data_IF_378307851509
#
_entry.id   IF_378307851509
#
_cell.length_a   1.000
_cell.length_b   1.000
_cell.length_c   1.000
_cell.angle_alpha   90.00
_cell.angle_beta   90.00
_cell.angle_gamma   90.00
#
_symmetry.space_group_name_H-M   'P 1'
#
loop_
_entity.id
_entity.type
_entity.pdbx_description
1 polymer ?
#
# COMPACT_ATOMS: atom_id res chain seq x y z
N UNK A 1 -27.52 -9.96 -16.81
CA UNK A 1 -26.12 -9.50 -16.85
C UNK A 1 -25.71 -9.65 -15.63
N UNK A 2 -24.43 -11.11 -16.03
CA UNK A 2 -23.70 -11.07 -14.57
C UNK A 2 -22.99 -10.08 -13.54
N UNK A 3 -23.74 -9.86 -12.80
CA UNK A 3 -22.83 -8.76 -11.97
C UNK A 3 -22.10 -9.10 -10.89
N UNK A 4 -21.49 -10.21 -10.87
CA UNK A 4 -20.02 -10.76 -10.76
C UNK A 4 -19.00 -10.21 -11.03
N UNK A 5 -19.05 -10.62 -12.93
CA UNK A 5 -17.67 -9.94 -13.72
C UNK A 5 -17.90 -8.99 -14.47
N UNK A 6 -17.70 -7.96 -14.31
CA UNK A 6 -18.06 -6.80 -15.44
C UNK A 6 -17.01 -7.30 -16.67
N UNK A 7 -17.58 -7.12 -17.66
CA UNK A 7 -17.03 -7.50 -19.13
C UNK A 7 -16.01 -6.25 -19.42
N UNK A 8 -14.32 -6.84 -18.86
CA UNK A 8 -13.82 -5.29 -19.43
C UNK A 8 -13.27 -5.56 -20.52
N UNK A 9 -12.97 -4.53 -21.58
CA UNK A 9 -12.64 -4.29 -23.36
C UNK A 9 -11.46 -4.46 -23.24
N UNK A 10 -10.72 -5.29 -23.65
CA UNK A 10 -9.29 -5.72 -23.45
C UNK A 10 -8.35 -4.60 -23.79
N UNK A 11 -9.07 -4.01 -24.73
CA UNK A 11 -8.05 -2.56 -24.94
C UNK A 11 -8.01 -1.42 -23.85
N UNK A 12 -8.79 -1.48 -22.40
CA UNK A 12 -8.15 -1.23 -21.50
C UNK A 12 -7.69 -1.43 -20.88
N UNK A 13 -6.58 -2.44 -20.65
CA UNK A 13 -6.15 -3.51 -19.70
C UNK A 13 -4.36 -2.66 -19.71
N UNK A 14 -4.19 -2.21 -20.98
CA UNK A 14 -2.75 -1.84 -21.11
C UNK A 14 -2.47 -0.20 -20.27
N UNK A 15 -3.59 0.43 -20.36
CA UNK A 15 -4.44 1.29 -19.42
C UNK A 15 -4.13 0.84 -17.94
N UNK A 16 -4.93 -0.02 -17.48
CA UNK A 16 -4.95 -0.62 -16.31
C UNK A 16 -3.70 -0.95 -15.30
N UNK A 17 -3.49 -1.42 -16.48
CA UNK A 17 -1.54 -2.60 -16.12
C UNK A 17 -0.91 -1.11 -16.24
N UNK A 18 -0.61 -0.24 -16.86
CA UNK A 18 0.04 1.37 -16.46
C UNK A 18 0.08 1.82 -14.90
N UNK A 19 -1.34 1.91 -15.00
CA UNK A 19 -1.35 2.59 -13.30
C UNK A 19 -1.05 1.24 -12.45
N UNK A 20 -1.26 0.10 -12.69
CA UNK A 20 -0.92 -0.63 -11.79
C UNK A 20 0.59 -0.75 -11.46
N UNK A 21 1.34 -0.51 -12.49
CA UNK A 21 3.16 -0.54 -12.56
C UNK A 21 3.56 0.89 -11.88
N UNK A 22 2.92 2.18 -11.87
CA UNK A 22 3.01 3.16 -11.51
C UNK A 22 2.89 3.32 -9.89
N UNK A 23 1.95 2.45 -9.29
CA UNK A 23 1.40 1.51 -7.91
C UNK A 23 2.60 1.28 -7.38
N UNK A 24 3.01 0.18 -8.05
CA UNK A 24 4.01 -0.65 -7.54
C UNK A 24 5.19 0.28 -7.59
N UNK A 25 5.77 0.91 -8.61
CA UNK A 25 6.82 2.26 -8.03
C UNK A 25 6.59 2.94 -6.81
N UNK A 26 5.68 3.40 -7.08
CA UNK A 26 5.40 4.60 -6.02
C UNK A 26 5.63 3.70 -4.59
N UNK A 27 4.95 2.59 -4.43
CA UNK A 27 4.76 1.63 -3.42
C UNK A 27 6.16 1.31 -2.93
N UNK A 28 6.63 0.79 -3.91
CA UNK A 28 8.17 -0.22 -3.71
C UNK A 28 9.31 0.95 -3.41
N UNK A 29 9.37 2.55 -4.08
CA UNK A 29 10.22 3.73 -3.68
C UNK A 29 9.93 4.18 -1.87
N UNK A 30 8.65 3.83 -1.79
CA UNK A 30 8.21 4.06 -0.32
C UNK A 30 8.53 3.25 0.66
N UNK A 31 8.72 1.54 0.29
CA UNK A 31 8.95 0.87 1.45
C UNK A 31 10.59 1.00 1.09
N UNK A 32 11.24 0.99 0.24
CA UNK A 32 12.66 1.48 -0.09
C UNK A 32 13.27 2.40 1.60
N UNK A 33 12.63 3.24 0.87
CA UNK A 33 12.81 4.62 2.18
C UNK A 33 12.43 4.73 3.69
N UNK A 34 11.57 4.30 3.60
CA UNK A 34 10.63 3.86 4.73
C UNK A 34 11.49 2.47 5.44
N UNK A 35 12.42 1.81 4.68
CA UNK A 35 13.22 0.47 5.45
C UNK A 35 14.31 1.23 6.18
N UNK A 36 15.01 2.34 5.13
CA UNK A 36 15.92 3.31 5.61
C UNK A 36 15.57 3.71 7.01
N UNK A 37 14.71 4.19 7.22
CA UNK A 37 14.33 5.03 8.35
C UNK A 37 14.13 4.09 9.49
N UNK A 38 13.39 2.67 9.54
CA UNK A 38 13.28 2.08 10.20
C UNK A 38 14.33 0.88 10.57
N UNK A 39 15.64 0.81 9.72
CA UNK A 39 16.67 -0.15 9.66
C UNK A 39 17.54 1.27 10.94
N UNK A 40 17.57 2.35 10.74
CA UNK A 40 17.79 3.43 11.97
C UNK A 40 16.65 3.26 13.39
N UNK A 41 16.31 2.80 13.60
CA UNK A 41 15.52 2.71 14.66
C UNK A 41 15.64 0.73 15.29
N UNK A 42 15.99 0.11 14.50
CA UNK A 42 16.28 -1.45 15.00
C UNK A 42 17.53 -2.49 13.90
N UNK A 43 18.23 -1.95 13.76
CA UNK A 43 18.71 -3.36 13.01
C UNK A 43 18.92 -4.58 13.08
N UNK A 44 18.81 -5.11 14.41
CA UNK A 44 17.95 -6.30 14.54
C UNK A 44 16.89 -7.24 13.85
N UNK A 45 16.16 -5.92 13.67
CA UNK A 45 14.64 -6.22 12.53
C UNK A 45 14.73 -6.89 11.61
N UNK A 46 16.47 -5.92 11.13
CA UNK A 46 16.71 -6.27 9.43
C UNK A 46 17.15 -7.51 9.61
N UNK A 47 18.52 -7.48 9.88
CA UNK A 47 19.53 -8.71 10.07
C UNK A 47 19.36 -10.05 10.65
N UNK A 48 18.11 -10.05 11.76
CA UNK A 48 17.79 -11.27 11.90
C UNK A 48 16.57 -11.94 11.41
N UNK A 49 15.33 -11.09 11.20
CA UNK A 49 14.50 -11.12 10.34
C UNK A 49 14.70 -10.95 8.94
N UNK A 50 14.50 -9.84 8.30
CA UNK A 50 13.88 -9.35 7.00
C UNK A 50 15.06 -9.76 5.96
N UNK A 51 17.15 -9.77 6.36
CA UNK A 51 17.48 -10.87 5.59
C UNK A 51 17.65 -11.77 5.53
N UNK A 52 16.93 -12.65 5.89
CA UNK A 52 16.66 -13.80 6.22
C UNK A 52 15.78 -14.07 5.36
N UNK A 53 14.45 -13.41 5.36
CA UNK A 53 13.02 -13.49 4.65
C UNK A 53 13.57 -13.38 3.25
N UNK A 54 14.44 -12.60 2.88
CA UNK A 54 14.97 -11.98 1.35
C UNK A 54 16.47 -12.40 0.83
N UNK A 55 16.84 -13.40 1.88
CA UNK A 55 18.22 -13.79 1.33
C UNK A 55 18.52 -13.81 -0.25
N UNK A 56 17.46 -14.67 -1.14
CA UNK A 56 16.99 -14.42 -2.39
C UNK A 56 17.93 -13.71 -3.07
N UNK A 57 17.49 -12.27 -2.72
CA UNK A 57 17.50 -10.55 -3.26
C UNK A 57 18.79 -10.58 -2.48
N UNK A 58 19.76 -10.85 -1.84
CA UNK A 58 20.92 -10.35 -1.36
C UNK A 58 21.89 -10.49 -2.37
N UNK A 59 22.45 -9.64 -3.26
CA UNK A 59 23.44 -9.11 -4.25
C UNK A 59 24.75 -9.07 -3.82
N UNK A 60 25.09 -9.16 -2.43
CA UNK A 60 26.40 -8.74 -2.02
C UNK A 60 26.33 -7.07 -1.25
N UNK A 61 25.53 -6.55 -1.48
CA UNK A 61 25.21 -5.05 -1.28
C UNK A 61 26.06 -4.79 0.06
N UNK A 62 25.95 -3.71 0.50
CA UNK A 62 26.25 -3.09 1.94
C UNK A 62 24.66 -2.93 2.80
N UNK A 63 25.07 -3.25 3.74
CA UNK A 63 23.29 -3.47 4.65
C UNK A 63 22.25 -2.62 4.11
N UNK A 64 22.24 -0.93 4.20
CA UNK A 64 21.84 -0.30 3.97
C UNK A 64 21.23 -0.41 2.19
N UNK A 65 22.46 -0.66 1.32
CA UNK A 65 21.58 -0.75 0.09
C UNK A 65 20.82 -2.18 0.12
N UNK A 66 20.79 -3.23 0.82
CA UNK A 66 20.12 -4.74 0.65
C UNK A 66 18.79 -3.92 1.55
N UNK A 67 18.90 -3.62 2.57
CA UNK A 67 17.50 -2.50 2.83
C UNK A 67 16.73 -1.98 2.26
N UNK A 68 17.03 -1.35 0.98
CA UNK A 68 16.96 -0.84 0.43
C UNK A 68 15.86 -1.34 -0.60
N UNK A 69 16.43 -2.85 -1.40
CA UNK A 69 16.16 -4.18 -1.94
C UNK A 69 15.03 -4.49 -1.34
N UNK A 70 15.13 -5.11 0.29
CA UNK A 70 14.05 -5.42 0.58
C UNK A 70 12.80 -4.62 1.08
N UNK A 71 13.03 -3.06 1.51
CA UNK A 71 12.07 -2.42 1.17
C UNK A 71 11.33 -2.40 0.51
N UNK A 72 11.70 -2.70 -1.16
CA UNK A 72 11.26 -2.48 -2.34
C UNK A 72 10.64 -3.39 -2.75
N UNK A 73 11.14 -4.52 -2.07
CA UNK A 73 10.84 -6.07 -2.45
C UNK A 73 8.93 -6.33 -1.92
N UNK A 74 9.69 -6.05 -0.41
CA UNK A 74 8.30 -5.91 0.89
C UNK A 74 7.06 -5.16 0.50
N UNK A 75 6.79 -4.16 -0.77
CA UNK A 75 5.58 -3.01 -0.51
C UNK A 75 5.67 -3.14 -2.08
N UNK A 76 6.36 -3.67 -3.55
CA UNK A 76 5.67 -3.14 -5.03
C UNK A 76 4.42 -3.71 -5.16
N UNK A 77 4.40 -5.00 -4.70
CA UNK A 77 3.12 -5.94 -4.95
C UNK A 77 2.11 -5.38 -4.35
N UNK A 78 1.89 -4.62 -3.01
CA UNK A 78 1.19 -3.94 -2.68
C UNK A 78 0.49 -3.06 -3.09
N UNK A 79 1.36 -2.30 -3.50
CA UNK A 79 1.34 -0.76 -4.75
C UNK A 79 0.93 -1.29 -6.26
N UNK A 80 1.18 -2.48 -6.99
CA UNK A 80 0.74 -2.89 -8.06
C UNK A 80 -0.88 -3.21 -7.87
N UNK A 81 -1.34 -3.98 -6.87
CA UNK A 81 -2.33 -4.64 -6.27
C UNK A 81 -3.70 -3.32 -5.82
N UNK A 82 -2.95 -2.47 -5.27
CA UNK A 82 -3.75 -1.13 -5.05
C UNK A 82 -4.06 -0.39 -6.32
N UNK A 83 -3.14 -0.21 -7.57
CA UNK A 83 -3.28 0.16 -8.84
C UNK A 83 -4.00 -0.58 -9.34
N UNK A 84 -4.23 -1.86 -9.70
CA UNK A 84 -4.97 -2.54 -10.24
C UNK A 84 -6.41 -1.95 -9.68
N UNK A 85 -6.81 -2.31 -8.62
CA UNK A 85 -8.05 -2.06 -8.09
C UNK A 85 -8.70 -1.17 -8.44
N UNK A 86 -7.91 0.50 -8.13
CA UNK A 86 -7.97 1.81 -8.86
C UNK A 86 -8.08 1.86 -10.02
N UNK A 87 -7.19 1.24 -10.84
CA UNK A 87 -7.34 1.25 -12.31
C UNK A 87 -8.87 0.50 -12.98
N UNK A 88 -9.40 -0.41 -11.96
CA UNK A 88 -10.18 -1.10 -12.25
C UNK A 88 -12.01 0.03 -12.00
N UNK A 89 -11.62 0.85 -11.36
CA UNK A 89 -12.90 1.65 -10.97
C UNK A 89 -12.70 2.96 -12.09
N UNK A 90 -11.40 3.52 -12.51
CA UNK A 90 -11.57 4.82 -12.48
C UNK A 90 -11.07 4.81 -14.52
N UNK A 91 -10.71 3.95 -14.80
CA UNK A 91 -10.12 3.77 -16.42
C UNK A 91 -11.99 3.11 -17.27
N UNK A 92 -12.69 2.85 -16.61
CA UNK A 92 -13.76 2.37 -17.35
C UNK A 92 -14.77 3.80 -17.12
N UNK A 93 -14.42 4.65 -16.41
CA UNK A 93 -15.66 5.26 -15.89
C UNK A 93 -14.93 6.54 -16.26
N UNK A 94 -14.27 7.16 -16.56
CA UNK A 94 -13.04 8.61 -16.45
C UNK A 94 -12.13 8.26 -17.99
N UNK A 95 -12.66 9.81 -18.82
CA UNK A 95 -10.90 10.18 -19.76
C UNK A 95 -9.46 9.18 -19.29
N UNK A 96 -8.44 9.08 -20.16
CA UNK A 96 -7.13 8.47 -19.53
C UNK A 96 -7.16 9.58 -18.48
N UNK A 97 -6.32 10.59 -19.08
CA UNK A 97 -5.87 11.84 -18.43
C UNK A 97 -6.10 11.94 -16.64
N UNK A 98 -8.09 12.28 -16.59
CA UNK A 98 -8.88 12.41 -15.31
C UNK A 98 -8.15 10.50 -14.42
N UNK A 99 -8.71 10.17 -15.16
CA UNK A 99 -8.30 8.76 -14.88
C UNK A 99 -7.01 8.52 -13.99
N UNK A 100 -6.11 8.51 -14.72
CA UNK A 100 -4.34 9.17 -14.00
C UNK A 100 -4.58 9.67 -13.21
N UNK A 101 -4.84 10.91 -13.10
CA UNK A 101 -5.11 11.80 -11.93
C UNK A 101 -6.22 11.62 -10.78
N UNK A 102 -7.04 10.57 -10.92
CA UNK A 102 -8.13 10.54 -9.61
C UNK A 102 -7.39 9.27 -9.06
N UNK A 103 -6.39 8.20 -9.66
CA UNK A 103 -5.80 7.20 -9.50
C UNK A 103 -4.69 7.82 -8.30
N UNK A 104 -3.63 8.97 -9.03
CA UNK A 104 -2.75 9.54 -8.35
C UNK A 104 -3.48 10.12 -6.75
N UNK A 105 -4.52 10.48 -7.06
CA UNK A 105 -5.09 11.30 -5.78
C UNK A 105 -5.05 10.31 -4.61
N UNK A 106 -5.58 9.02 -4.99
CA UNK A 106 -5.98 7.46 -4.64
C UNK A 106 -4.94 7.23 -4.14
N UNK A 107 -3.48 6.87 -4.69
CA UNK A 107 -2.12 6.81 -3.97
C UNK A 107 -1.84 7.45 -3.33
N UNK A 108 -2.08 9.26 -3.15
CA UNK A 108 -1.73 10.00 -2.17
C UNK A 108 -2.77 9.91 -1.10
N UNK A 109 -3.92 9.70 -1.00
CA UNK A 109 -4.72 8.86 0.15
C UNK A 109 -4.06 7.64 0.98
N UNK A 110 -3.89 6.49 0.13
CA UNK A 110 -2.89 5.42 0.70
C UNK A 110 -1.44 5.44 1.35
N UNK A 111 -0.67 6.30 0.93
CA UNK A 111 0.17 6.81 1.20
C UNK A 111 0.14 7.39 2.35
N UNK A 112 -0.24 8.53 2.46
CA UNK A 112 -0.81 9.34 3.79
C UNK A 112 -1.57 8.37 5.18
N UNK A 113 -2.18 7.60 4.62
CA UNK A 113 -2.98 6.48 5.48
C UNK A 113 -2.10 5.77 6.27
N UNK A 114 -1.62 5.23 5.22
CA UNK A 114 0.33 4.33 5.44
C UNK A 114 0.87 4.88 6.39
N UNK A 115 1.57 6.13 6.33
CA UNK A 115 1.95 7.06 6.99
C UNK A 115 1.90 7.37 8.40
N UNK A 116 0.61 7.83 8.52
CA UNK A 116 0.09 8.21 9.44
C UNK A 116 -0.19 6.68 10.58
N UNK A 117 -0.29 5.90 10.17
CA UNK A 117 -0.57 4.32 10.95
C UNK A 117 0.77 3.99 11.36
N UNK A 118 1.35 4.10 10.56
CA UNK A 118 2.75 3.20 10.62
C UNK A 118 3.80 4.88 11.91
N UNK A 119 3.50 6.36 11.90
CA UNK A 119 3.23 6.62 12.84
C UNK A 119 2.62 6.66 14.40
N UNK A 120 1.42 5.94 14.38
CA UNK A 120 0.98 5.38 15.13
C UNK A 120 1.72 4.28 15.88
N UNK A 121 1.87 3.48 14.95
CA UNK A 121 2.70 2.37 15.32
C UNK A 121 4.05 2.70 16.04
N UNK A 122 4.58 3.43 15.39
CA UNK A 122 6.25 4.36 16.23
C UNK A 122 5.95 5.34 17.68
N UNK A 123 4.48 5.51 17.89
CA UNK A 123 4.07 6.49 19.36
C UNK A 123 4.03 4.88 19.99
N UNK A 124 3.37 4.16 19.85
CA UNK A 124 2.44 2.79 20.36
C UNK A 124 3.84 2.09 20.87
N UNK A 125 4.83 1.28 20.42
CA UNK A 125 6.15 1.25 20.50
C UNK A 125 7.13 1.81 21.53
N UNK A 126 6.92 3.51 21.78
CA UNK A 126 7.73 3.90 22.20
C UNK A 126 7.33 4.46 23.60
N UNK A 127 6.00 4.33 23.51
CA UNK A 127 5.38 4.45 24.67
C UNK A 127 4.87 3.39 25.37
N UNK A 128 5.79 1.78 25.22
CA UNK A 128 5.70 0.75 26.06
C UNK A 128 4.73 0.08 25.99
N UNK A 129 3.89 0.80 24.86
CA UNK A 129 2.68 -0.26 24.52
C UNK A 129 2.66 -1.71 23.84
N UNK A 130 3.66 -1.54 23.12
CA UNK A 130 4.45 -3.23 22.36
C UNK A 130 4.18 -4.18 24.01
N UNK A 131 3.69 -5.16 23.20
CA UNK A 131 3.49 -6.58 23.85
C UNK A 131 4.60 -7.49 23.56
N UNK A 132 5.57 -7.35 24.17
CA UNK A 132 6.78 -7.93 24.46
C UNK A 132 6.76 -9.37 24.83
N UNK A 133 5.81 -9.47 25.14
CA UNK A 133 5.32 -11.11 25.43
C UNK A 133 4.78 -11.58 24.55
N UNK A 134 3.81 -11.16 23.37
CA UNK A 134 3.04 -11.85 22.59
C UNK A 134 4.76 -11.83 21.10
N UNK A 135 5.18 -11.14 21.14
CA UNK A 135 6.57 -11.17 20.49
C UNK A 135 7.90 -12.31 20.84
N UNK A 136 7.78 -12.97 22.41
CA UNK A 136 8.91 -13.78 22.90
C UNK A 136 9.46 -14.50 21.83
N UNK A 137 8.40 -15.61 21.58
CA UNK A 137 8.72 -16.83 21.03
C UNK A 137 9.72 -16.34 19.49
N UNK A 138 8.98 -15.42 18.64
CA UNK A 138 9.80 -15.34 17.86
C UNK A 138 11.54 -14.19 18.09
N UNK A 139 11.09 -13.50 19.36
CA UNK A 139 12.27 -12.89 19.62
C UNK A 139 13.26 -14.12 20.08
N UNK A 140 13.41 -15.26 20.68
CA UNK A 140 13.94 -16.43 21.16
C UNK A 140 14.40 -17.13 19.85
N UNK A 141 13.71 -17.54 19.20
CA UNK A 141 13.57 -18.09 17.99
C UNK A 141 15.08 -17.56 17.14
N UNK A 142 14.53 -16.37 16.99
CA UNK A 142 15.39 -15.24 16.15
C UNK A 142 16.93 -15.03 17.10
N UNK A 143 17.22 -14.97 17.94
CA UNK A 143 18.35 -15.01 18.64
C UNK A 143 18.11 -13.30 18.69
N UNK A 144 16.98 -12.45 18.81
CA UNK A 144 17.02 -11.12 19.13
C UNK A 144 17.73 -10.99 21.01
N UNK A 145 18.07 -10.37 21.52
CA UNK A 145 18.63 -10.11 22.70
C UNK A 145 17.23 -9.39 23.63
N UNK A 146 17.33 -9.80 25.19
CA UNK A 146 16.78 -8.76 25.52
C UNK A 146 17.09 -7.14 25.36
N UNK A 147 17.66 -6.76 24.87
CA UNK A 147 18.48 -5.07 25.04
C UNK A 147 17.83 -4.67 23.50
N UNK A 148 17.87 -6.05 22.52
CA UNK A 148 17.33 -5.20 21.44
C UNK A 148 15.50 -5.82 21.06
N UNK A 149 15.06 -6.55 21.93
CA UNK A 149 13.75 -6.94 22.20
C UNK A 149 12.90 -5.87 21.87
N UNK A 150 12.75 -4.27 22.34
CA UNK A 150 11.84 -3.01 22.16
C UNK A 150 12.06 -2.50 21.18
N UNK A 151 13.11 -2.17 20.48
CA UNK A 151 13.31 -1.68 18.98
C UNK A 151 12.92 -2.48 18.19
N UNK A 152 13.24 -3.88 18.36
CA UNK A 152 12.71 -4.68 17.34
C UNK A 152 11.00 -5.21 17.37
N UNK A 153 10.30 -5.59 18.14
CA UNK A 153 8.87 -5.04 18.10
C UNK A 153 8.55 -3.61 17.51
N UNK A 154 9.07 -2.94 18.45
CA UNK A 154 8.81 -1.29 17.87
C UNK A 154 8.26 -1.33 16.79
N UNK A 155 9.19 -1.58 15.63
CA UNK A 155 9.46 -1.83 14.02
C UNK A 155 8.80 -2.71 13.63
N UNK A 156 8.51 -3.71 14.56
CA UNK A 156 7.22 -4.83 13.82
C UNK A 156 6.11 -4.05 13.80
N UNK A 157 5.64 -2.92 14.96
CA UNK A 157 4.14 -2.77 15.06
C UNK A 157 4.44 -1.38 14.02
N UNK A 158 5.57 -0.29 13.45
CA UNK A 158 5.22 -0.13 12.54
C UNK A 158 4.81 -0.45 11.27
N UNK A 159 5.54 -1.58 11.12
CA UNK A 159 5.33 -2.22 9.33
C UNK A 159 4.09 -2.45 9.37
N UNK A 160 3.53 -3.49 10.34
CA UNK A 160 2.31 -3.58 10.98
C UNK A 160 1.23 -2.65 10.48
N UNK A 161 1.32 -1.73 11.63
CA UNK A 161 0.13 -0.74 11.54
C UNK A 161 0.48 0.29 9.82
N UNK A 162 1.38 0.14 9.63
CA UNK A 162 2.12 0.21 7.99
C UNK A 162 1.10 0.12 6.79
N UNK A 163 1.39 -1.54 7.43
CA UNK A 163 0.13 -2.41 5.91
C UNK A 163 -1.44 -2.33 6.59
N UNK A 164 -1.68 -1.93 7.41
CA UNK A 164 -2.95 -1.82 7.97
C UNK A 164 -3.32 -0.57 7.55
N UNK A 165 -3.02 0.84 7.46
CA UNK A 165 -2.82 2.41 7.13
C UNK A 165 -3.36 1.94 5.57
N UNK A 166 -2.40 1.66 4.84
CA UNK A 166 -2.31 0.94 3.65
C UNK A 166 -3.35 0.44 3.31
N UNK A 167 -4.15 -0.49 3.41
CA UNK A 167 -5.53 -1.23 3.23
C UNK A 167 -6.04 -0.07 3.67
N UNK A 168 -6.47 0.21 4.84
CA UNK A 168 -7.79 1.17 4.98
C UNK A 168 -7.29 2.53 3.92
N UNK A 169 -6.40 3.03 3.47
CA UNK A 169 -6.27 4.13 2.85
C UNK A 169 -6.87 3.56 0.70
N UNK A 170 -6.63 2.73 0.93
CA UNK A 170 -6.96 1.85 -0.58
C UNK A 170 -8.65 1.51 -0.09
N UNK A 171 -9.18 1.17 0.96
CA UNK A 171 -10.59 1.45 0.78
C UNK A 171 -11.46 2.61 0.65
N UNK A 172 -10.55 3.56 1.32
CA UNK A 172 -11.31 4.83 1.42
C UNK A 172 -11.10 5.36 0.27
N UNK A 173 -9.78 5.00 -0.71
CA UNK A 173 -9.65 5.86 -2.01
C UNK A 173 -10.87 4.96 -3.16
N UNK A 174 -11.23 3.76 -3.08
CA UNK A 174 -12.06 2.96 -3.73
C UNK A 174 -13.70 3.28 -3.42
N UNK A 175 -13.64 3.46 -2.40
CA UNK A 175 -14.88 4.07 -2.00
C UNK A 175 -14.60 5.43 -2.46
N UNK A 176 -14.35 6.46 -2.50
CA UNK A 176 -14.32 7.96 -2.84
C UNK A 176 -14.41 7.55 -4.45
N UNK A 177 -13.83 6.81 -5.28
CA UNK A 177 -13.93 6.78 -6.71
C UNK A 177 -15.25 6.17 -7.19
N UNK A 178 -15.79 5.05 -6.52
CA UNK A 178 -17.07 4.41 -6.56
C UNK A 178 -17.95 5.08 -6.55
N UNK A 179 -18.13 5.93 -5.55
CA UNK A 179 -19.37 6.84 -4.95
C UNK A 179 -19.24 8.28 -6.42
N UNK A 180 -18.22 8.65 -6.69
CA UNK A 180 -17.95 9.58 -8.00
C UNK A 180 -18.08 9.01 -9.44
N UNK A 181 -18.21 7.93 -9.62
CA UNK A 181 -18.78 6.80 -10.58
C UNK A 181 -19.93 6.93 -10.48
N UNK A 182 -20.57 6.97 -9.51
CA UNK A 182 -22.06 6.40 -9.14
C UNK A 182 -23.22 7.76 -9.26
N UNK A 183 -22.58 8.85 -9.21
CA UNK A 183 -23.26 10.52 -9.37
C UNK A 183 -23.22 10.70 -10.67
N UNK A 184 -21.93 10.67 -11.31
CA UNK A 184 -21.79 11.07 -12.92
C UNK A 184 -22.98 10.02 -13.16
N UNK A 185 -22.99 9.18 -13.15
CA UNK A 185 -23.99 8.06 -13.90
C UNK A 185 -25.36 8.61 -13.74
N UNK A 186 -25.36 8.64 -12.15
CA UNK A 186 -26.95 9.29 -12.30
C UNK A 186 -27.33 10.53 -12.91
N UNK A 187 -26.40 11.29 -12.46
CA UNK A 187 -26.65 13.04 -13.55
C UNK A 187 -26.80 12.68 -15.02
N UNK A 188 -25.82 11.64 -15.82
CA UNK A 188 -26.22 11.47 -16.91
C UNK A 188 -27.75 11.04 -17.58
N UNK A 189 -28.57 9.83 -16.76
CA UNK A 189 -29.44 9.24 -16.81
C UNK A 189 -30.25 10.38 -16.64
N UNK A 190 -30.24 11.36 -15.48
CA UNK A 190 -31.55 12.33 -16.01
C UNK A 190 -31.36 13.18 -16.93
N UNK A 191 -30.37 13.96 -17.44
CA UNK A 191 -30.10 14.49 -18.37
C UNK A 191 -30.88 13.91 -19.64
N UNK A 192 -30.51 12.68 -19.92
CA UNK A 192 -30.90 11.60 -20.90
C UNK A 192 -32.99 11.63 -20.88
N UNK A 193 -33.06 11.71 -19.88
CA UNK A 193 -34.33 11.88 -19.31
C UNK A 193 -35.64 13.16 -19.16
N UNK A 194 -34.37 14.13 -19.39
CA UNK A 194 -34.89 15.70 -19.46
C UNK A 194 -35.08 16.15 -21.50
N UNK A 195 -34.20 15.66 -21.87
CA UNK A 195 -33.87 15.79 -23.01
C UNK A 195 -35.11 15.14 -24.19
N UNK A 196 -35.19 13.48 -23.20
CA UNK A 196 -36.63 13.09 -24.28
C UNK A 196 -37.87 13.49 -23.98
N UNK A 197 -38.24 14.53 -22.77
CA UNK A 197 -39.34 15.19 -22.69
C UNK A 197 -39.56 16.84 -23.28
N UNK A 198 -38.63 17.00 -24.12
CA UNK A 198 -38.40 18.11 -24.57
C UNK A 198 -38.80 17.79 -25.95
N UNK A 199 -38.61 16.49 -26.63
CA UNK A 199 -38.50 16.23 -27.80
C UNK A 199 -39.92 15.88 -28.07
#
# INVERSE_FOLDING_TARGET
MNHLYPVLPLRLLPRMLGIAVAGALIAGTYGALHDQVTYSLSEAYFTKLKFHQFHYANFGLPARGFVAVVGFLATWWVGFAAGWVLGRIAVPAWPGREAWRRCLAGFGIILGSALAAAGIGLAYGRLGFGDLEAWREMCDALGVTAEEAPAFVGVGYIHNAGYLGGLIGLLVAAGRLALARRRQRRGRLVLEQEREREI
#
